data_IF_671619946203
#
_entry.id   IF_671619946203
#
_cell.length_a   1.000
_cell.length_b   1.000
_cell.length_c   1.000
_cell.angle_alpha   90.00
_cell.angle_beta   90.00
_cell.angle_gamma   90.00
#
_symmetry.space_group_name_H-M   'P 1'
#
loop_
_entity.id
_entity.type
_entity.pdbx_description
1 polymer ?
#
# COMPACT_ATOMS: atom_id res chain seq x y z
N UNK A 1 -40.01 -17.60 -50.57
CA UNK A 1 -39.79 -17.61 -49.56
C UNK A 1 -38.78 -17.36 -49.10
N UNK A 2 -37.74 -16.56 -48.90
CA UNK A 2 -36.59 -16.99 -48.04
C UNK A 2 -36.61 -17.31 -46.37
N UNK A 3 -36.02 -18.53 -46.43
CA UNK A 3 -35.95 -18.85 -44.81
C UNK A 3 -35.25 -17.86 -44.06
N UNK A 4 -35.27 -16.90 -43.58
CA UNK A 4 -34.21 -15.90 -42.55
C UNK A 4 -34.25 -16.59 -41.49
N UNK A 5 -33.00 -17.96 -41.34
CA UNK A 5 -32.67 -18.64 -40.43
C UNK A 5 -32.07 -17.44 -39.58
N UNK A 6 -32.61 -17.40 -37.97
CA UNK A 6 -32.25 -16.41 -37.11
C UNK A 6 -30.21 -16.33 -36.82
N UNK A 7 -29.52 -14.90 -36.61
CA UNK A 7 -28.15 -16.09 -36.93
C UNK A 7 -28.00 -16.64 -35.98
N UNK A 8 -27.22 -17.55 -35.67
CA UNK A 8 -27.26 -18.38 -34.49
C UNK A 8 -26.02 -17.76 -33.35
N UNK A 9 -26.94 -17.68 -31.94
CA UNK A 9 -25.72 -16.90 -31.03
C UNK A 9 -24.18 -17.51 -30.78
N UNK A 10 -23.60 -16.72 -30.85
CA UNK A 10 -22.31 -16.57 -30.92
C UNK A 10 -21.42 -17.52 -29.86
N UNK A 11 -21.06 -18.19 -29.10
CA UNK A 11 -20.32 -18.97 -28.31
C UNK A 11 -19.21 -17.79 -27.74
N UNK A 12 -18.70 -17.38 -28.63
CA UNK A 12 -17.84 -16.22 -28.72
C UNK A 12 -17.47 -15.18 -27.89
N UNK A 13 -18.77 -14.30 -27.76
CA UNK A 13 -19.49 -13.45 -27.03
C UNK A 13 -19.98 -13.85 -25.79
N UNK A 14 -20.28 -15.19 -25.58
CA UNK A 14 -20.28 -15.18 -24.17
C UNK A 14 -18.77 -14.95 -23.27
N UNK A 15 -18.05 -15.46 -24.01
CA UNK A 15 -16.52 -15.79 -23.41
C UNK A 15 -16.24 -13.83 -23.31
N UNK A 16 -16.49 -13.19 -24.51
CA UNK A 16 -16.18 -12.02 -24.48
C UNK A 16 -16.47 -11.04 -22.98
N UNK A 17 -17.85 -11.33 -23.21
CA UNK A 17 -18.94 -10.73 -22.03
C UNK A 17 -18.45 -11.47 -20.81
N UNK A 18 -18.08 -12.44 -20.76
CA UNK A 18 -17.84 -13.08 -19.04
C UNK A 18 -16.38 -12.22 -18.68
N UNK A 19 -15.32 -12.42 -19.70
CA UNK A 19 -14.00 -11.90 -19.71
C UNK A 19 -14.56 -10.25 -18.82
N UNK A 20 -15.20 -9.44 -19.77
CA UNK A 20 -15.57 -8.17 -19.30
C UNK A 20 -16.28 -7.89 -17.80
N UNK A 21 -17.61 -8.56 -17.64
CA UNK A 21 -18.01 -8.65 -16.49
C UNK A 21 -18.44 -10.49 -16.27
N UNK A 22 -18.24 -10.87 -15.11
CA UNK A 22 -18.12 -12.57 -14.88
C UNK A 22 -19.62 -13.08 -15.42
N UNK A 23 -20.74 -12.21 -14.98
CA UNK A 23 -21.94 -12.46 -14.93
C UNK A 23 -22.96 -12.45 -16.26
N UNK A 24 -22.28 -11.46 -17.06
CA UNK A 24 -22.81 -11.06 -18.66
C UNK A 24 -23.06 -12.03 -19.48
N UNK A 25 -22.07 -13.21 -19.80
CA UNK A 25 -22.06 -14.43 -20.50
C UNK A 25 -23.22 -15.34 -20.17
N UNK A 26 -23.82 -15.25 -18.84
CA UNK A 26 -24.99 -16.18 -18.18
C UNK A 26 -26.26 -14.97 -18.91
N UNK A 27 -26.33 -13.98 -18.36
CA UNK A 27 -27.21 -12.77 -19.13
C UNK A 27 -27.42 -13.13 -20.64
N UNK A 28 -26.12 -13.19 -21.36
CA UNK A 28 -26.36 -13.40 -22.37
C UNK A 28 -26.84 -14.78 -23.64
N UNK A 29 -26.66 -15.85 -22.27
CA UNK A 29 -27.51 -17.19 -22.11
C UNK A 29 -29.25 -17.61 -22.22
N UNK A 30 -29.08 -15.93 -21.46
CA UNK A 30 -30.76 -16.12 -20.95
C UNK A 30 -31.03 -16.17 -19.79
N UNK A 31 -29.78 -16.20 -18.76
CA UNK A 31 -30.20 -16.52 -17.20
C UNK A 31 -29.47 -15.27 -16.70
N UNK A 32 -30.29 -14.31 -16.51
CA UNK A 32 -30.82 -12.95 -15.54
C UNK A 32 -30.15 -13.44 -15.09
N UNK A 33 -30.74 -13.79 -13.51
CA UNK A 33 -31.14 -14.09 -12.24
C UNK A 33 -29.32 -14.41 -12.10
N UNK A 34 -29.12 -15.64 -12.71
CA UNK A 34 -27.96 -16.39 -12.57
C UNK A 34 -26.38 -15.37 -12.81
N UNK A 35 -26.75 -14.57 -13.81
CA UNK A 35 -25.69 -13.17 -14.26
C UNK A 35 -26.01 -12.87 -12.65
N UNK A 36 -26.95 -11.69 -12.58
CA UNK A 36 -26.35 -10.82 -11.52
C UNK A 36 -25.91 -11.48 -10.00
N UNK A 37 -26.36 -12.72 -9.76
CA UNK A 37 -26.11 -13.39 -8.78
C UNK A 37 -24.31 -13.22 -8.55
N UNK A 38 -23.70 -14.28 -9.90
CA UNK A 38 -22.53 -13.52 -10.24
C UNK A 38 -21.61 -12.79 -9.91
N UNK A 39 -22.06 -11.67 -10.17
CA UNK A 39 -21.75 -10.48 -10.22
C UNK A 39 -21.51 -9.29 -8.92
N UNK A 40 -22.41 -9.40 -8.52
CA UNK A 40 -22.69 -9.73 -6.89
C UNK A 40 -21.87 -10.32 -6.11
N UNK A 41 -21.79 -11.74 -6.33
CA UNK A 41 -20.76 -12.36 -5.40
C UNK A 41 -18.86 -11.95 -5.40
N UNK A 42 -19.11 -11.55 -6.94
CA UNK A 42 -17.73 -10.97 -7.25
C UNK A 42 -17.25 -9.89 -6.36
N UNK A 43 -18.23 -8.93 -6.35
CA UNK A 43 -18.35 -7.42 -5.59
C UNK A 43 -18.20 -7.66 -3.98
N UNK A 44 -19.22 -8.80 -3.63
CA UNK A 44 -18.82 -8.85 -2.42
C UNK A 44 -17.99 -9.63 -1.92
N UNK A 45 -17.43 -10.96 -2.78
CA UNK A 45 -15.70 -11.17 -2.30
C UNK A 45 -14.57 -10.27 -2.53
N UNK A 46 -14.80 -9.40 -3.57
CA UNK A 46 -13.72 -8.13 -3.18
C UNK A 46 -13.98 -7.40 -1.70
N UNK A 47 -15.06 -6.96 -0.96
CA UNK A 47 -15.18 -6.62 -0.22
C UNK A 47 -14.36 -7.32 1.01
N UNK A 48 -14.61 -8.32 0.96
CA UNK A 48 -14.25 -9.02 1.97
C UNK A 48 -12.91 -9.50 1.74
N UNK A 49 -11.86 -8.94 0.59
CA UNK A 49 -10.57 -9.45 0.53
C UNK A 49 -10.16 -7.32 0.83
N UNK A 50 -10.64 -6.51 0.83
CA UNK A 50 -10.79 -5.02 1.36
C UNK A 50 -10.92 -5.45 2.79
N UNK A 51 -11.35 -5.68 3.52
CA UNK A 51 -11.70 -6.03 4.71
C UNK A 51 -10.41 -6.73 5.45
N UNK A 52 -9.61 -7.58 4.52
CA UNK A 52 -8.97 -8.92 4.80
C UNK A 52 -7.61 -7.97 4.78
N UNK A 53 -7.24 -7.20 4.09
CA UNK A 53 -5.99 -6.60 3.57
C UNK A 53 -5.63 -5.76 4.99
N UNK A 54 -6.91 -4.78 5.06
CA UNK A 54 -7.03 -3.90 6.43
C UNK A 54 -6.64 -4.76 7.65
N UNK A 55 -7.15 -5.49 7.96
CA UNK A 55 -6.75 -6.26 9.33
C UNK A 55 -6.02 -7.15 9.26
N UNK A 56 -5.38 -7.78 8.34
CA UNK A 56 -4.48 -8.79 8.04
C UNK A 56 -3.04 -8.63 7.63
N UNK A 57 -2.23 -7.25 7.45
CA UNK A 57 -1.34 -6.95 6.88
C UNK A 57 -0.92 -7.99 5.76
N UNK A 58 -2.04 -8.13 4.55
CA UNK A 58 -1.34 -9.12 3.62
C UNK A 58 -0.82 -8.25 2.53
N UNK A 59 -0.18 -9.07 1.72
CA UNK A 59 0.89 -8.95 0.69
C UNK A 59 0.16 -8.42 -0.10
N UNK A 60 -0.21 -7.18 -1.24
CA UNK A 60 -1.06 -6.86 -2.00
C UNK A 60 -0.20 -7.41 -3.72
N UNK A 61 1.00 -8.21 -3.38
CA UNK A 61 0.91 -8.90 -4.77
C UNK A 61 0.13 -10.29 -4.59
N UNK A 62 0.48 -11.33 -3.53
CA UNK A 62 -0.35 -12.28 -3.15
C UNK A 62 -1.74 -12.19 -3.38
N UNK A 63 -2.42 -11.26 -2.86
CA UNK A 63 -3.71 -10.77 -2.90
C UNK A 63 -4.53 -10.45 -4.26
N UNK A 64 -3.41 -9.99 -5.01
CA UNK A 64 -3.92 -9.51 -6.69
C UNK A 64 -3.56 -11.12 -7.31
N UNK A 65 -2.80 -11.81 -6.70
CA UNK A 65 -2.75 -13.39 -7.27
C UNK A 65 -3.82 -13.86 -7.59
N UNK A 66 -4.12 -13.82 -6.17
CA UNK A 66 -5.44 -15.06 -5.14
C UNK A 66 -6.29 -14.26 -6.28
N UNK A 67 -7.02 -13.07 -6.46
CA UNK A 67 -8.06 -12.35 -7.25
C UNK A 67 -7.89 -12.39 -8.63
N UNK A 68 -6.78 -12.33 -8.83
CA UNK A 68 -6.57 -13.05 -10.37
C UNK A 68 -6.97 -13.90 -10.88
N UNK A 69 -6.46 -15.08 -10.21
CA UNK A 69 -6.95 -16.89 -10.08
C UNK A 69 -8.29 -16.94 -9.69
N UNK A 70 -9.13 -16.26 -8.85
CA UNK A 70 -10.12 -16.22 -8.22
C UNK A 70 -11.32 -15.69 -9.61
N UNK A 71 -10.45 -14.77 -10.37
CA UNK A 71 -11.57 -14.15 -11.31
C UNK A 71 -11.50 -15.31 -12.53
N UNK A 72 -10.38 -16.03 -12.94
CA UNK A 72 -10.56 -16.26 -13.89
C UNK A 72 -10.79 -18.12 -13.77
N UNK A 73 -10.97 -18.58 -12.52
CA UNK A 73 -11.75 -19.75 -12.54
C UNK A 73 -13.34 -19.24 -12.10
N UNK A 74 -13.73 -18.25 -12.13
CA UNK A 74 -15.27 -17.95 -11.54
C UNK A 74 -15.90 -17.54 -13.12
N UNK A 75 -14.88 -16.79 -14.03
CA UNK A 75 -15.03 -17.05 -15.73
C UNK A 75 -15.13 -17.42 -16.20
N UNK A 76 -14.35 -18.60 -16.20
CA UNK A 76 -14.10 -19.96 -17.03
C UNK A 76 -15.91 -20.73 -16.61
N UNK A 77 -15.87 -20.96 -15.20
CA UNK A 77 -17.16 -21.46 -14.80
C UNK A 77 -18.50 -20.98 -15.44
N UNK A 78 -18.36 -19.55 -15.17
CA UNK A 78 -19.52 -19.10 -15.95
C UNK A 78 -19.79 -19.49 -17.34
N UNK A 79 -18.76 -18.92 -18.44
CA UNK A 79 -18.58 -19.01 -19.74
C UNK A 79 -19.13 -20.05 -20.18
N UNK A 80 -18.25 -21.29 -19.66
CA UNK A 80 -18.85 -22.70 -19.83
C UNK A 80 -20.25 -23.15 -19.80
N UNK A 81 -20.66 -22.67 -18.07
CA UNK A 81 -22.03 -22.63 -18.23
C UNK A 81 -22.99 -22.09 -18.91
N UNK A 82 -23.13 -21.22 -19.51
CA UNK A 82 -23.47 -20.39 -20.23
C UNK A 82 -23.42 -20.78 -21.78
N UNK A 83 -22.16 -21.21 -22.01
CA UNK A 83 -22.01 -22.35 -23.47
C UNK A 83 -22.87 -22.97 -23.75
N UNK A 84 -23.05 -24.08 -22.69
CA UNK A 84 -23.88 -24.96 -22.21
C UNK A 84 -25.62 -24.82 -22.39
N UNK A 85 -25.61 -23.66 -21.54
CA UNK A 85 -27.17 -23.51 -21.93
C UNK A 85 -27.67 -23.13 -23.81
N UNK A 86 -26.91 -22.27 -24.24
CA UNK A 86 -27.00 -22.09 -25.57
C UNK A 86 -27.04 -22.61 -26.48
N UNK A 87 -26.07 -23.76 -26.24
CA UNK A 87 -26.54 -25.15 -26.74
C UNK A 87 -27.68 -26.34 -26.69
N UNK A 88 -28.01 -25.45 -25.49
CA UNK A 88 -29.88 -26.83 -24.90
C UNK A 88 -30.67 -25.96 -25.80
N UNK A 89 -30.37 -23.89 -26.00
CA UNK A 89 -31.79 -23.12 -26.04
C UNK A 89 -31.83 -22.89 -27.63
N UNK A 90 -30.84 -23.71 -28.25
CA UNK A 90 -31.07 -23.34 -29.52
C UNK A 90 -32.30 -23.28 -31.03
N UNK A 91 -33.66 -22.97 -30.52
CA UNK A 91 -34.83 -22.64 -30.94
C UNK A 91 -35.86 -21.42 -30.33
N UNK A 92 -35.55 -20.71 -29.59
CA UNK A 92 -36.42 -20.38 -28.91
C UNK A 92 -35.99 -18.57 -29.24
N UNK A 93 -37.01 -17.84 -29.33
CA UNK A 93 -37.05 -16.30 -29.76
C UNK A 93 -36.54 -15.33 -28.73
N UNK A 94 -35.16 -14.45 -29.54
CA UNK A 94 -34.73 -13.61 -28.75
C UNK A 94 -35.62 -12.97 -27.32
N UNK A 95 -35.03 -13.20 -26.62
CA UNK A 95 -35.61 -12.32 -25.40
C UNK A 95 -35.77 -11.21 -25.13
N UNK A 96 -36.84 -10.52 -24.92
CA UNK A 96 -37.04 -8.90 -24.59
C UNK A 96 -35.65 -8.06 -23.96
N UNK A 97 -35.30 -8.75 -23.49
CA UNK A 97 -33.93 -8.50 -22.54
C UNK A 97 -32.06 -8.63 -22.85
N UNK A 98 -32.53 -9.05 -24.23
CA UNK A 98 -31.13 -9.34 -24.77
C UNK A 98 -30.88 -7.83 -26.02
N UNK A 99 -30.90 -7.10 -25.22
CA UNK A 99 -30.80 -5.76 -25.50
C UNK A 99 -28.95 -4.93 -25.00
N UNK A 100 -28.09 -4.60 -26.15
CA UNK A 100 -26.88 -3.95 -25.71
C UNK A 100 -26.96 -3.25 -24.37
N UNK A 101 -27.80 -2.40 -24.56
CA UNK A 101 -28.20 -1.10 -23.22
C UNK A 101 -28.60 -1.93 -22.27
N UNK A 102 -29.09 -3.16 -21.82
CA UNK A 102 -29.49 -3.99 -20.96
C UNK A 102 -28.42 -4.58 -20.49
N UNK A 103 -27.49 -4.84 -20.99
CA UNK A 103 -26.34 -5.46 -20.86
C UNK A 103 -25.19 -4.67 -19.94
N UNK A 104 -25.28 -3.32 -20.80
CA UNK A 104 -24.49 -2.62 -19.82
C UNK A 104 -25.07 -1.68 -18.36
N UNK A 105 -26.53 -1.72 -18.68
CA UNK A 105 -27.36 -1.63 -17.24
C UNK A 105 -26.83 -2.26 -16.07
N UNK A 106 -27.09 -3.57 -16.48
CA UNK A 106 -26.41 -4.39 -15.37
C UNK A 106 -25.20 -4.62 -15.19
N UNK A 107 -23.88 -4.56 -15.95
CA UNK A 107 -22.78 -4.61 -15.50
C UNK A 107 -22.51 -3.47 -14.88
N UNK A 108 -23.06 -2.30 -15.54
CA UNK A 108 -23.04 -0.94 -14.06
C UNK A 108 -23.61 -1.30 -13.07
N UNK A 109 -24.38 -1.55 -12.99
CA UNK A 109 -25.11 -1.56 -11.57
C UNK A 109 -25.21 -2.46 -10.81
N UNK A 110 -24.41 -3.56 -11.02
CA UNK A 110 -24.21 -5.03 -10.64
C UNK A 110 -22.79 -5.09 -10.55
N UNK A 111 -21.84 -4.35 -11.29
CA UNK A 111 -20.59 -4.78 -11.29
C UNK A 111 -19.64 -3.73 -11.66
N UNK A 112 -19.72 -3.36 -12.09
CA UNK A 112 -18.56 -1.90 -12.69
C UNK A 112 -18.85 -0.58 -11.41
N UNK A 113 -19.53 -0.45 -11.72
CA UNK A 113 -20.57 0.72 -10.44
C UNK A 113 -19.95 0.10 -8.93
N UNK A 114 -20.41 -0.97 -8.81
CA UNK A 114 -20.29 -0.99 -7.08
C UNK A 114 -18.48 -1.32 -6.70
N UNK A 115 -17.69 -2.07 -8.35
CA UNK A 115 -16.27 -2.19 -7.94
C UNK A 115 -16.00 -1.02 -8.11
N UNK A 116 -16.19 0.07 -8.84
CA UNK A 116 -15.66 1.15 -8.97
C UNK A 116 -15.60 2.38 -7.34
N UNK A 117 -17.16 2.25 -6.97
CA UNK A 117 -17.35 2.35 -5.34
C UNK A 117 -16.48 1.90 -4.35
N UNK A 118 -16.01 0.78 -4.49
CA UNK A 118 -15.41 -0.10 -3.20
C UNK A 118 -13.90 0.41 -3.78
N UNK A 119 -13.09 0.33 -4.63
CA UNK A 119 -12.14 1.39 -4.79
C UNK A 119 -12.23 2.46 -5.13
N UNK A 120 -12.34 3.41 -5.27
CA UNK A 120 -12.47 4.44 -4.69
C UNK A 120 -12.78 4.85 -3.08
N UNK A 121 -13.82 4.42 -2.29
CA UNK A 121 -13.62 4.72 -0.96
C UNK A 121 -12.86 3.79 -0.35
N UNK A 122 -12.15 2.69 -0.79
CA UNK A 122 -10.88 1.92 -0.17
C UNK A 122 -9.89 2.66 -0.03
N UNK A 123 -9.41 3.89 -1.55
CA UNK A 123 -8.42 4.54 -1.57
C UNK A 123 -8.05 5.82 -0.88
N UNK A 124 -9.88 6.60 -0.56
CA UNK A 124 -9.71 7.37 -0.38
C UNK A 124 -9.87 6.92 1.85
N UNK A 125 -10.37 6.46 1.72
CA UNK A 125 -9.89 6.16 3.41
C UNK A 125 -9.32 4.76 4.42
N UNK A 126 -9.17 4.26 3.95
CA UNK A 126 -8.32 2.99 4.13
C UNK A 126 -7.16 2.73 3.95
N UNK A 127 -6.88 3.29 2.74
CA UNK A 127 -5.42 3.11 2.41
C UNK A 127 -4.68 4.42 1.26
N UNK A 128 -3.37 4.53 1.25
CA UNK A 128 -2.58 5.05 0.53
C UNK A 128 -1.18 4.01 -0.21
N UNK A 129 -0.92 5.05 -1.22
CA UNK A 129 0.74 4.69 -1.54
C UNK A 129 1.12 5.97 -1.51
N UNK A 130 2.59 5.74 -0.63
CA UNK A 130 3.58 6.48 -1.11
C UNK A 130 5.03 6.15 -1.58
N UNK A 131 5.45 7.42 -2.35
CA UNK A 131 6.87 6.69 -3.10
C UNK A 131 7.93 7.23 -1.98
N UNK A 132 9.12 6.48 -2.09
CA UNK A 132 10.41 6.96 -1.91
C UNK A 132 11.67 7.38 -2.45
N UNK A 133 11.68 9.14 -2.41
CA UNK A 133 12.44 9.35 -3.50
C UNK A 133 13.80 9.66 -3.07
N UNK A 134 14.24 9.05 -1.84
CA UNK A 134 15.12 9.32 -1.37
C UNK A 134 15.79 8.44 -0.29
N UNK A 135 16.51 8.24 0.81
CA UNK A 135 17.74 7.64 1.90
C UNK A 135 17.34 7.80 2.95
N UNK A 136 16.11 8.37 3.13
CA UNK A 136 15.61 9.08 4.80
C UNK A 136 15.28 8.01 5.64
N UNK A 137 14.84 6.71 4.62
CA UNK A 137 14.02 5.02 5.55
C UNK A 137 15.16 4.54 4.85
N UNK A 138 16.66 4.94 4.68
CA UNK A 138 17.77 3.58 4.52
C UNK A 138 17.72 3.51 6.08
N UNK A 139 17.88 1.54 6.33
CA UNK A 139 18.38 0.61 5.28
C UNK A 139 17.00 0.06 4.82
N UNK A 140 16.02 0.39 5.16
CA UNK A 140 14.52 -0.57 5.29
C UNK A 140 13.43 -0.18 4.12
N UNK A 141 13.58 1.20 3.93
CA UNK A 141 13.02 1.29 2.07
C UNK A 141 14.16 2.11 1.17
N UNK A 142 14.67 1.85 0.52
CA UNK A 142 15.28 2.45 -0.85
C UNK A 142 14.62 3.54 -1.85
N UNK A 143 15.37 4.62 -2.22
CA UNK A 143 14.68 5.03 -3.48
C UNK A 143 13.78 4.39 -5.04
N UNK A 144 13.03 4.79 -5.01
CA UNK A 144 12.02 3.85 -6.05
C UNK A 144 11.44 2.96 -5.70
N UNK A 145 11.44 2.81 -3.85
CA UNK A 145 10.04 1.98 -3.28
C UNK A 145 8.74 2.60 -3.59
N UNK A 146 7.57 1.84 -3.40
CA UNK A 146 6.15 2.50 -2.83
C UNK A 146 5.64 1.83 -2.05
N UNK A 147 5.35 2.50 -0.94
CA UNK A 147 5.25 1.70 0.48
C UNK A 147 3.12 1.33 0.03
N UNK A 148 2.67 0.77 0.65
CA UNK A 148 1.45 0.47 1.12
C UNK A 148 1.34 1.26 2.39
N UNK A 149 0.30 2.17 2.57
CA UNK A 149 0.40 2.73 3.97
C UNK A 149 -0.92 2.71 3.76
N UNK A 150 -1.42 1.88 5.51
CA UNK A 150 -2.47 1.99 6.15
C UNK A 150 -3.30 2.91 6.72
N UNK A 151 -4.41 4.21 6.34
CA UNK A 151 -4.72 5.04 7.11
C UNK A 151 -5.29 4.89 8.27
N UNK A 152 -4.44 5.21 9.42
CA UNK A 152 -5.07 4.90 10.65
C UNK A 152 -4.74 6.28 11.47
N UNK A 153 -5.65 7.37 11.94
CA UNK A 153 -5.15 8.35 12.64
C UNK A 153 -5.16 7.83 14.07
N UNK A 154 -3.95 8.82 14.62
CA UNK A 154 -3.49 8.52 15.78
C UNK A 154 -4.15 8.76 16.63
N UNK A 155 -5.93 9.35 16.80
CA UNK A 155 -6.31 9.55 17.59
C UNK A 155 -7.31 8.49 17.74
N UNK A 156 -7.01 7.43 16.55
CA UNK A 156 -7.98 6.18 16.80
C UNK A 156 -6.79 4.92 17.48
N UNK A 157 -5.75 5.00 16.61
CA UNK A 157 -4.60 4.28 17.33
C UNK A 157 -3.34 5.21 17.62
N UNK A 158 -3.05 4.87 18.79
CA UNK A 158 -1.85 6.15 19.34
C UNK A 158 -0.49 5.43 18.58
N UNK A 159 0.30 5.80 17.84
CA UNK A 159 1.29 5.57 17.54
C UNK A 159 2.05 5.19 18.98
N UNK A 160 3.26 4.08 19.02
CA UNK A 160 4.17 3.54 20.27
C UNK A 160 5.79 4.14 19.36
N UNK A 161 6.35 4.78 20.25
CA UNK A 161 7.85 4.66 19.92
C UNK A 161 8.24 3.00 19.27
N UNK A 162 8.81 3.74 18.41
CA UNK A 162 9.79 2.80 17.41
C UNK A 162 8.42 2.78 15.98
N UNK A 163 7.37 2.61 16.21
CA UNK A 163 6.47 2.84 15.29
C UNK A 163 6.87 3.45 13.70
N UNK A 164 6.58 3.45 12.69
CA UNK A 164 6.69 4.11 11.35
C UNK A 164 5.42 4.58 11.42
N UNK A 165 5.05 5.79 10.87
CA UNK A 165 4.36 6.70 10.92
C UNK A 165 4.20 7.85 9.39
N UNK A 166 3.09 7.71 8.87
CA UNK A 166 3.48 8.50 7.25
C UNK A 166 2.57 9.68 8.27
N UNK A 167 2.77 10.93 7.93
CA UNK A 167 2.60 12.12 8.22
C UNK A 167 2.38 12.82 7.06
N UNK A 168 1.76 14.52 7.01
CA UNK A 168 2.42 15.48 6.23
C UNK A 168 3.13 16.33 7.09
N UNK A 169 3.92 16.65 6.13
CA UNK A 169 5.60 17.35 6.90
C UNK A 169 5.12 19.28 7.09
N UNK A 170 5.13 19.47 7.93
CA UNK A 170 4.75 21.08 8.20
C UNK A 170 4.98 21.82 7.28
N UNK A 171 6.20 21.71 6.76
CA UNK A 171 6.99 22.60 6.09
C UNK A 171 6.95 22.83 4.63
N UNK A 172 6.53 21.43 3.94
CA UNK A 172 6.45 21.39 2.33
C UNK A 172 5.03 20.69 2.01
N UNK A 173 4.08 20.72 3.40
CA UNK A 173 2.56 19.69 2.72
C UNK A 173 2.53 18.51 2.76
N UNK A 174 3.77 17.64 1.95
CA UNK A 174 3.97 16.18 1.35
C UNK A 174 4.04 15.41 2.06
N UNK A 175 3.44 14.19 1.47
CA UNK A 175 3.36 12.95 2.84
C UNK A 175 4.98 12.33 3.30
N UNK A 176 5.78 12.50 4.29
CA UNK A 176 6.41 11.68 4.55
C UNK A 176 6.31 10.73 5.57
N UNK A 177 7.30 9.55 5.52
CA UNK A 177 7.36 8.61 6.77
C UNK A 177 8.49 8.47 7.21
N UNK A 178 7.81 8.53 8.81
CA UNK A 178 9.61 8.35 9.88
C UNK A 178 8.75 7.71 10.70
N UNK A 179 10.31 7.35 12.10
CA UNK A 179 10.01 6.92 12.83
C UNK A 179 9.91 7.64 13.97
N UNK A 180 8.44 7.19 14.89
CA UNK A 180 8.26 7.89 16.33
C UNK A 180 9.37 7.45 17.45
N UNK A 181 10.09 8.50 17.47
CA UNK A 181 11.29 8.07 18.63
C UNK A 181 10.96 8.70 20.25
N UNK A 182 10.02 9.84 20.18
CA UNK A 182 9.43 10.02 21.75
C UNK A 182 7.90 9.98 21.36
N UNK A 183 6.89 9.55 22.47
CA UNK A 183 5.79 9.97 22.64
C UNK A 183 4.87 10.65 23.64
N UNK A 184 3.80 10.85 23.10
CA UNK A 184 3.46 12.70 24.20
C UNK A 184 3.94 12.54 25.68
N UNK A 185 4.20 13.82 25.96
CA UNK A 185 4.80 14.54 27.58
C UNK A 185 6.05 13.77 27.67
N UNK A 186 6.65 12.92 27.26
CA UNK A 186 8.73 12.95 26.89
C UNK A 186 9.24 13.83 26.95
N UNK A 187 10.11 13.79 27.48
CA UNK A 187 11.45 14.98 27.40
C UNK A 187 12.35 14.54 25.86
N UNK A 188 12.96 15.46 25.13
CA UNK A 188 13.94 15.11 24.16
C UNK A 188 14.84 15.87 24.08
N UNK A 189 15.92 15.21 24.07
CA UNK A 189 17.54 16.34 24.00
C UNK A 189 18.26 15.44 23.33
N UNK A 190 18.79 16.44 22.21
CA UNK A 190 19.43 15.94 21.33
C UNK A 190 20.31 16.62 20.87
N UNK A 191 22.06 16.29 20.42
CA UNK A 191 22.97 16.88 20.15
C UNK A 191 23.91 15.57 18.98
N UNK A 192 23.54 16.59 17.10
CA UNK A 192 24.56 15.91 16.44
C UNK A 192 23.00 14.14 16.80
N UNK A 193 24.05 13.06 17.09
CA UNK A 193 23.29 11.73 17.00
C UNK A 193 23.19 11.10 18.11
N UNK A 194 23.80 12.17 19.50
CA UNK A 194 23.42 11.87 20.41
C UNK A 194 21.84 12.33 20.92
N UNK A 195 20.97 10.85 21.28
CA UNK A 195 19.86 11.29 21.85
C UNK A 195 19.59 11.11 23.43
N UNK A 196 19.14 11.43 23.77
CA UNK A 196 18.47 11.17 25.49
C UNK A 196 16.76 11.28 24.90
N UNK A 197 16.06 10.58 25.93
CA UNK A 197 14.90 10.68 25.83
C UNK A 197 14.35 10.06 27.49
N UNK A 198 13.45 11.53 28.14
CA UNK A 198 13.35 11.49 29.30
C UNK A 198 15.36 11.42 29.99
N UNK A 199 15.21 10.34 31.11
CA UNK A 199 16.37 10.23 31.76
C UNK A 199 17.26 9.31 31.00
N UNK A 200 16.66 8.62 29.30
CA UNK A 200 17.44 7.34 28.95
C UNK A 200 18.47 8.19 27.47
N UNK A 201 19.69 7.65 27.91
CA UNK A 201 20.46 7.99 26.58
C UNK A 201 19.77 6.64 25.85
N UNK A 202 19.67 7.06 24.57
CA UNK A 202 19.14 6.24 22.93
C UNK A 202 20.26 5.52 22.71
N UNK A 203 20.84 4.44 22.88
CA UNK A 203 22.27 3.32 22.19
C UNK A 203 22.23 2.54 21.26
N UNK A 204 23.66 2.80 20.37
CA UNK A 204 23.73 2.24 19.34
C UNK A 204 24.29 0.79 19.29
N UNK A 205 24.01 -0.13 18.41
CA UNK A 205 25.50 -1.11 18.20
C UNK A 205 25.38 -1.08 17.25
N UNK A 206 26.67 -1.85 16.52
CA UNK A 206 26.74 -2.09 15.49
C UNK A 206 26.15 -2.89 14.70
N UNK A 207 25.30 -2.90 13.78
CA UNK A 207 24.65 -4.02 13.29
C UNK A 207 25.67 -4.89 12.29
N UNK A 208 26.47 -6.02 13.02
CA UNK A 208 27.61 -6.70 12.36
C UNK A 208 27.75 -7.46 11.02
N UNK A 209 27.85 -6.68 9.92
CA UNK A 209 27.40 -7.52 8.30
C UNK A 209 27.37 -8.49 8.58
N UNK A 210 28.09 -9.71 8.75
CA UNK A 210 27.58 -10.82 9.16
C UNK A 210 26.53 -11.50 9.32
N UNK A 211 25.50 -10.77 10.43
CA UNK A 211 24.31 -11.26 10.43
C UNK A 211 23.04 -10.60 9.89
N UNK A 212 23.39 -9.86 9.09
CA UNK A 212 22.60 -9.30 8.13
C UNK A 212 22.40 -10.35 6.31
N UNK A 213 23.61 -11.19 6.52
CA UNK A 213 23.52 -11.66 4.89
C UNK A 213 23.77 -11.06 4.08
N UNK A 214 22.76 -11.23 2.82
CA UNK A 214 23.04 -10.72 1.64
C UNK A 214 22.29 -9.25 1.56
N UNK A 215 21.75 -8.58 2.57
CA UNK A 215 20.99 -7.40 2.53
C UNK A 215 22.49 -6.34 2.03
N UNK A 216 21.99 -6.21 0.80
CA UNK A 216 23.18 -5.03 0.24
C UNK A 216 22.81 -3.57 1.39
N UNK A 217 23.89 -3.63 2.87
CA UNK A 217 23.63 -2.43 3.19
C UNK A 217 25.15 -1.99 2.30
N UNK A 218 24.93 -1.03 1.79
CA UNK A 218 25.96 -0.70 0.45
C UNK A 218 26.72 0.26 1.00
N UNK A 219 27.67 0.17 1.99
CA UNK A 219 28.41 0.82 2.19
C UNK A 219 29.06 2.25 1.27
N UNK A 220 28.69 2.16 -0.08
CA UNK A 220 28.90 2.81 -0.98
C UNK A 220 28.82 4.24 -1.00
N UNK A 221 27.40 4.15 0.33
CA UNK A 221 26.97 5.94 0.78
C UNK A 221 27.93 6.29 1.60
N UNK A 222 28.72 5.43 2.15
CA UNK A 222 29.52 6.23 3.68
C UNK A 222 28.32 5.91 4.77
N UNK A 223 27.08 4.69 4.38
CA UNK A 223 26.17 4.92 5.60
C UNK A 223 26.53 3.41 6.41
N UNK A 224 26.41 3.81 7.47
CA UNK A 224 26.87 2.16 8.18
C UNK A 224 25.39 1.87 9.07
N UNK A 225 24.89 0.56 9.00
CA UNK A 225 23.89 0.12 9.80
C UNK A 225 24.09 0.25 11.22
N UNK A 226 22.82 0.62 12.43
CA UNK A 226 22.98 0.49 13.91
C UNK A 226 21.73 -0.21 13.93
N UNK A 227 22.23 -0.32 15.20
CA UNK A 227 20.72 -0.78 16.03
C UNK A 227 20.46 0.01 16.62
N UNK A 228 19.56 0.56 16.96
CA UNK A 228 19.49 1.97 17.56
C UNK A 228 18.27 1.04 18.70
N UNK A 229 18.81 1.30 20.12
CA UNK A 229 18.44 0.65 21.54
C UNK A 229 17.30 1.88 22.06
N UNK A 230 16.18 2.45 21.81
CA UNK A 230 15.09 3.20 22.35
C UNK A 230 14.19 2.53 23.33
N UNK A 231 14.82 2.35 24.94
CA UNK A 231 14.12 1.99 25.86
C UNK A 231 13.82 0.61 25.66
N UNK A 232 12.72 -0.11 25.58
CA UNK A 232 12.88 -1.46 25.58
C UNK A 232 12.61 -1.43 23.99
N UNK A 233 12.61 -0.62 22.55
CA UNK A 233 12.12 -1.14 21.32
C UNK A 233 14.14 -1.21 20.70
N UNK A 234 13.60 -1.75 19.69
CA UNK A 234 14.90 -2.22 19.07
C UNK A 234 15.20 -1.96 17.45
N UNK A 235 15.31 -1.29 16.45
CA UNK A 235 15.41 -0.75 15.49
C UNK A 235 16.72 -0.73 14.61
N UNK A 236 16.60 -1.03 13.04
CA UNK A 236 17.76 -0.76 12.57
C UNK A 236 17.83 0.86 11.85
N UNK A 237 18.75 1.56 12.28
CA UNK A 237 18.91 3.27 11.93
C UNK A 237 20.00 3.06 10.47
N UNK A 238 20.40 4.24 10.05
CA UNK A 238 21.28 3.91 9.23
C UNK A 238 22.18 5.56 9.46
N UNK A 239 23.70 5.18 9.96
CA UNK A 239 24.26 6.48 10.34
C UNK A 239 25.64 6.72 9.43
N UNK A 240 25.92 7.74 8.87
CA UNK A 240 27.30 7.99 8.35
C UNK A 240 28.69 8.39 9.50
N UNK A 241 29.31 7.77 9.04
CA UNK A 241 30.81 8.05 9.74
C UNK A 241 31.11 8.96 9.98
N UNK A 242 31.03 9.52 8.22
CA UNK A 242 31.75 10.95 7.69
C UNK A 242 30.55 12.40 7.92
N UNK A 243 29.29 11.88 8.10
CA UNK A 243 28.62 13.41 8.15
C UNK A 243 27.53 12.94 9.58
N UNK A 244 27.90 13.93 10.63
CA UNK A 244 26.99 14.02 11.47
C UNK A 244 26.16 15.21 11.11
N UNK A 245 24.97 15.19 11.59
CA UNK A 245 23.75 16.38 11.05
C UNK A 245 24.04 17.47 12.49
N UNK A 246 24.12 18.90 11.88
CA UNK A 246 24.02 19.58 12.72
C UNK A 246 22.92 19.96 13.61
N UNK A 247 22.46 18.89 13.68
CA UNK A 247 21.19 19.24 14.75
C UNK A 247 21.49 19.11 16.28
N UNK A 248 20.52 20.47 16.82
CA UNK A 248 20.41 20.39 18.70
C UNK A 248 19.11 20.76 19.17
N UNK A 249 18.91 19.94 19.70
CA UNK A 249 17.40 19.91 20.18
C UNK A 249 17.38 20.68 21.94
N UNK A 250 17.47 21.66 22.41
CA UNK A 250 17.69 21.35 24.07
C UNK A 250 16.25 20.99 24.28
N UNK A 251 16.48 20.47 25.63
CA UNK A 251 15.90 19.69 26.53
C UNK A 251 14.39 19.97 26.42
N UNK A 252 13.31 19.48 25.19
CA UNK A 252 12.73 19.72 25.24
C UNK A 252 11.13 18.87 25.34
N UNK A 253 10.67 19.43 26.44
CA UNK A 253 9.76 18.32 27.04
C UNK A 253 8.12 18.45 25.90
N UNK A 254 7.50 17.13 24.97
CA UNK A 254 6.35 17.23 24.14
C UNK A 254 5.31 17.27 25.02
N UNK A 255 4.41 18.01 24.16
CA UNK A 255 2.83 17.94 24.55
C UNK A 255 2.22 16.92 25.07
N UNK A 256 0.93 17.37 25.15
CA UNK A 256 0.01 16.18 25.74
C UNK A 256 -0.25 15.06 24.09
N UNK A 257 -0.06 15.78 23.12
CA UNK A 257 -0.34 14.70 21.52
C UNK A 257 0.93 15.29 20.80
N UNK A 258 2.14 15.60 21.20
CA UNK A 258 3.16 15.61 20.13
C UNK A 258 3.71 14.60 20.64
N UNK A 259 4.25 14.51 19.04
CA UNK A 259 5.42 13.27 19.01
C UNK A 259 6.96 13.70 18.19
N UNK A 260 8.03 13.12 18.53
CA UNK A 260 8.74 13.44 18.47
C UNK A 260 9.50 12.39 17.15
N UNK A 261 9.64 12.43 15.60
CA UNK A 261 9.93 11.72 14.71
C UNK A 261 11.50 11.82 14.13
N UNK A 262 11.97 10.99 13.55
CA UNK A 262 13.70 11.01 13.04
C UNK A 262 13.45 10.11 11.55
N UNK A 263 13.96 10.26 10.66
CA UNK A 263 13.91 9.56 9.52
C UNK A 263 15.46 8.22 10.21
N UNK A 264 14.92 7.11 9.23
CA UNK A 264 15.65 5.46 9.88
C UNK A 264 17.04 5.70 9.30
N UNK A 265 17.81 6.84 8.47
CA UNK A 265 18.85 7.29 8.62
C UNK A 265 19.25 8.51 8.60
N UNK A 266 19.94 8.02 9.95
CA UNK A 266 19.98 9.95 10.82
C UNK A 266 20.77 10.72 10.28
N UNK A 267 21.66 10.02 9.43
CA UNK A 267 22.93 11.19 8.78
C UNK A 267 21.91 11.92 7.18
N UNK A 268 20.86 11.78 6.92
CA UNK A 268 20.67 12.00 5.78
C UNK A 268 20.19 13.61 5.54
N UNK A 269 19.90 14.39 6.37
CA UNK A 269 20.04 15.71 6.45
C UNK A 269 21.50 16.28 6.28
N UNK A 270 22.63 15.48 6.53
CA UNK A 270 23.85 15.91 6.29
C UNK A 270 24.67 15.61 4.90
N UNK A 271 23.87 14.25 4.02
CA UNK A 271 23.96 13.85 2.76
C UNK A 271 23.96 15.36 1.78
N UNK A 272 24.65 15.08 1.04
CA UNK A 272 24.64 16.35 -0.13
C UNK A 272 24.29 15.84 -1.60
N UNK A 273 22.26 15.65 -0.63
CA UNK A 273 21.54 15.25 -1.84
C UNK A 273 20.90 17.01 -2.07
N UNK A 274 19.91 17.52 -2.99
CA UNK A 274 19.19 18.14 -3.38
C UNK A 274 18.73 18.76 -2.10
N UNK A 275 18.58 19.80 -1.31
CA UNK A 275 17.42 20.38 -0.79
C UNK A 275 16.67 20.17 -0.56
N UNK A 276 15.70 20.65 -1.82
CA UNK A 276 14.25 20.29 -1.96
C UNK A 276 13.80 18.92 -2.17
N UNK A 277 15.00 18.02 -2.28
CA UNK A 277 14.63 16.38 -1.88
C UNK A 277 14.77 15.33 -0.92
N UNK A 278 15.09 16.32 0.70
CA UNK A 278 15.60 16.08 1.82
C UNK A 278 14.03 15.86 2.55
N UNK A 279 13.93 14.60 2.99
CA UNK A 279 12.15 14.94 3.76
C UNK A 279 12.90 15.34 5.25
N UNK A 280 12.42 16.42 5.67
CA UNK A 280 12.21 17.01 6.55
C UNK A 280 11.82 16.50 8.03
N UNK A 281 12.55 16.50 9.28
CA UNK A 281 11.85 15.49 10.20
C UNK A 281 11.86 16.17 11.07
N UNK A 282 11.99 15.78 12.60
CA UNK A 282 11.32 16.73 14.06
C UNK A 282 12.82 17.47 14.20
N UNK A 283 14.08 17.35 13.85
CA UNK A 283 15.28 18.43 13.56
C UNK A 283 14.98 19.77 13.00
N UNK A 284 14.23 19.77 12.07
CA UNK A 284 13.96 21.16 10.97
C UNK A 284 12.38 21.59 11.67
N UNK A 285 11.52 20.90 12.13
CA UNK A 285 10.29 21.66 12.33
C UNK A 285 9.82 21.48 13.97
N UNK A 286 10.37 20.31 14.57
CA UNK A 286 10.64 20.43 15.78
C UNK A 286 9.17 19.36 15.96
N UNK A 287 8.81 19.14 16.84
CA UNK A 287 7.71 18.29 17.62
C UNK A 287 6.04 18.28 16.55
N UNK A 288 5.78 16.99 16.26
CA UNK A 288 4.31 17.43 15.71
C UNK A 288 3.34 16.58 16.69
N UNK A 289 1.93 17.77 16.36
CA UNK A 289 0.99 17.24 16.73
C UNK A 289 0.45 15.85 16.18
N UNK A 290 -0.48 14.82 17.08
CA UNK A 290 -0.99 13.81 16.41
C UNK A 290 -1.51 13.60 15.20
N UNK A 291 -2.35 15.14 15.34
CA UNK A 291 -3.33 15.19 13.98
C UNK A 291 -2.54 15.52 12.53
N UNK A 292 -1.53 15.44 12.20
CA UNK A 292 -0.35 15.39 11.16
C UNK A 292 -0.40 13.98 10.79
N UNK A 293 -0.23 12.83 11.81
CA UNK A 293 0.07 11.53 11.28
C UNK A 293 -1.71 10.68 11.02
N UNK A 294 -1.49 10.52 9.83
CA UNK A 294 -2.69 9.81 9.23
C UNK A 294 -2.72 8.19 8.80
N UNK A 295 -1.23 7.92 8.44
CA UNK A 295 -1.38 6.72 8.13
C UNK A 295 -0.19 5.89 9.05
N UNK A 296 -0.07 4.27 8.67
CA UNK A 296 1.73 3.87 8.99
C UNK A 296 1.87 2.61 7.41
N UNK A 297 2.86 2.68 7.67
CA UNK A 297 3.57 2.22 6.41
C UNK A 297 3.30 0.57 6.58
N UNK A 298 3.16 -0.40 5.88
CA UNK A 298 2.98 -1.87 5.82
C UNK A 298 4.00 -2.73 5.33
N UNK A 299 4.08 -2.63 4.06
CA UNK A 299 4.79 -3.27 3.35
C UNK A 299 5.41 -2.72 1.88
N UNK A 300 6.46 -2.84 1.52
CA UNK A 300 6.37 -2.27 -0.01
C UNK A 300 5.30 -3.15 -1.47
N UNK A 301 4.81 -2.07 -1.12
CA UNK A 301 3.65 -2.86 -2.72
C UNK A 301 4.42 -2.74 -4.09
N UNK A 302 5.32 -2.03 -4.38
CA UNK A 302 6.22 -2.00 -5.51
C UNK A 302 7.73 -1.48 -5.54
N UNK A 303 8.58 -1.90 -6.44
CA UNK A 303 10.02 -1.45 -6.24
C UNK A 303 10.90 -1.27 -7.67
N UNK A 304 10.97 0.00 -8.21
CA UNK A 304 11.84 -0.35 -9.25
C UNK A 304 13.14 0.90 -9.12
N UNK A 305 14.40 0.66 -9.70
CA UNK A 305 15.33 0.87 -9.73
C UNK A 305 14.92 2.67 -10.39
N UNK A 306 15.47 3.78 -9.36
CA UNK A 306 14.99 5.37 -10.05
C UNK A 306 15.65 5.49 -11.31
N UNK A 307 16.82 5.02 -11.84
CA UNK A 307 17.69 4.99 -13.04
C UNK A 307 17.43 4.20 -14.31
N UNK A 308 16.90 3.14 -13.83
CA UNK A 308 16.98 2.35 -15.59
C UNK A 308 15.53 1.75 -15.69
N UNK A 309 14.44 2.01 -14.22
CA UNK A 309 13.22 1.90 -14.29
C UNK A 309 13.20 -0.01 -13.95
N UNK A 310 14.65 -0.74 -13.55
CA UNK A 310 13.99 -2.20 -13.41
C UNK A 310 13.76 -2.19 -12.60
N UNK A 311 12.18 -3.29 -12.04
CA UNK A 311 12.07 -3.71 -11.22
C UNK A 311 12.81 -4.37 -10.42
N UNK A 312 12.56 -4.26 -9.04
CA UNK A 312 13.25 -5.10 -8.07
C UNK A 312 12.22 -6.02 -6.99
N UNK A 313 11.56 -7.18 -7.73
CA UNK A 313 10.80 -8.53 -7.08
C UNK A 313 11.20 -8.45 -5.95
N UNK A 314 12.55 -8.53 -5.72
CA UNK A 314 13.00 -9.37 -4.36
C UNK A 314 12.35 -8.42 -3.14
N UNK A 315 11.83 -6.89 -3.54
CA UNK A 315 11.70 -5.70 -2.09
C UNK A 315 10.34 -5.80 -2.24
N UNK A 316 9.67 -6.43 -2.99
CA UNK A 316 7.76 -6.61 -2.98
C UNK A 316 7.17 -7.50 -1.95
N UNK A 317 6.58 -6.81 -0.80
CA UNK A 317 5.99 -7.50 -0.09
C UNK A 317 7.14 -7.48 1.39
N UNK A 318 8.47 -6.67 1.18
CA UNK A 318 9.09 -6.55 2.29
C UNK A 318 8.28 -5.82 3.54
N UNK A 319 8.34 -6.55 4.72
CA UNK A 319 7.82 -5.47 5.56
C UNK A 319 8.00 -4.45 6.52
N UNK A 320 7.60 -3.21 6.64
CA UNK A 320 7.85 -1.95 7.41
C UNK A 320 7.20 -2.36 8.90
N UNK A 321 8.10 -2.70 9.63
CA UNK A 321 8.13 -2.26 11.04
C UNK A 321 9.79 -2.50 11.47
#
# INVERSE_FOLDING_TARGET
MSHNTPPRPRTYVVWLLTLLSPGLGLVYAGRLVGGVVINLFVVLLMLFVVIAVTFWNLVLAWVALAMLLAWAMIGLLAASRADQLLAETSSESRRAFQHPLIYTLIALMTFVGPVAIVVDQSLRHLWTFTHVDNLALYPLALPGDTLFVRRVPAHIAPPRRGDLVTLVTPETGAPATLRVIAEPGEEVQMQGNTLIIGDKLVDYTPLMHEWVGQAQLNNALGLRAWVEHNHAQRYVVAISDEATPDASVPGLALGPDDYFVLADNRSHLATPEPRASLTADSRLYGPLPADHIFGRPVHIAWSSAPESGTPRFDRIGLPLH
#
